data_IF_861114251167
#
_entry.id   IF_861114251167
#
_cell.length_a   1.000
_cell.length_b   1.000
_cell.length_c   1.000
_cell.angle_alpha   90.00
_cell.angle_beta   90.00
_cell.angle_gamma   90.00
#
_symmetry.space_group_name_H-M   'P 1'
#
loop_
_entity.id
_entity.type
_entity.pdbx_description
1 polymer ?
#
# COMPACT_ATOMS: atom_id res chain seq x y z
N UNK A 1 17.77 -17.33 8.47
CA UNK A 1 17.68 -17.32 7.10
C UNK A 1 16.27 -16.62 6.79
N UNK A 2 16.82 -15.63 6.02
CA UNK A 2 15.30 -14.77 5.62
C UNK A 2 14.45 -15.74 4.55
N UNK A 3 13.28 -15.85 4.75
CA UNK A 3 12.53 -16.46 3.72
C UNK A 3 12.58 -15.53 2.12
N UNK A 4 13.75 -15.67 1.57
CA UNK A 4 13.90 -13.98 0.34
C UNK A 4 13.14 -14.69 -0.44
N UNK A 5 11.74 -14.28 -1.00
CA UNK A 5 10.97 -14.87 -2.23
C UNK A 5 11.65 -13.79 -3.63
N UNK A 6 11.79 -14.90 -4.81
CA UNK A 6 12.05 -14.25 -5.82
C UNK A 6 11.03 -13.07 -6.08
N UNK A 7 11.51 -12.02 -6.47
CA UNK A 7 10.64 -11.27 -6.66
C UNK A 7 9.85 -11.08 -8.02
N UNK A 8 9.96 -11.68 -8.77
CA UNK A 8 9.24 -12.13 -10.53
C UNK A 8 8.48 -13.03 -10.23
N UNK A 9 8.87 -14.18 -8.85
CA UNK A 9 7.51 -15.15 -8.76
C UNK A 9 6.56 -14.47 -7.95
N UNK A 10 7.11 -13.41 -7.08
CA UNK A 10 6.03 -12.64 -5.82
C UNK A 10 4.84 -12.23 -7.00
N UNK A 11 5.79 -11.20 -7.81
CA UNK A 11 4.68 -10.78 -8.58
C UNK A 11 3.64 -11.10 -9.54
N UNK A 12 4.09 -12.39 -10.21
CA UNK A 12 3.20 -13.12 -10.93
C UNK A 12 2.12 -13.77 -9.73
N UNK A 13 2.74 -14.26 -8.87
CA UNK A 13 1.45 -14.66 -7.50
C UNK A 13 0.81 -13.52 -7.29
N UNK A 14 0.68 -12.44 -7.07
CA UNK A 14 0.05 -11.10 -6.55
C UNK A 14 -0.61 -10.61 -7.85
N UNK A 15 -0.40 -10.51 -9.02
CA UNK A 15 -0.65 -9.85 -10.00
C UNK A 15 -1.84 -11.27 -10.77
N UNK A 16 -1.63 -12.89 -10.82
CA UNK A 16 -2.47 -14.04 -11.18
C UNK A 16 -2.96 -14.14 -10.19
N UNK A 17 -3.21 -13.41 -8.70
CA UNK A 17 -4.32 -14.27 -7.83
C UNK A 17 -5.22 -13.31 -7.48
N UNK A 18 -6.19 -13.62 -7.01
CA UNK A 18 -7.08 -13.00 -5.77
C UNK A 18 -6.51 -12.79 -4.35
N UNK A 19 -6.45 -11.42 -3.47
CA UNK A 19 -6.38 -11.17 -2.52
C UNK A 19 -6.52 -12.55 -1.22
N UNK A 20 -7.46 -13.84 -1.63
CA UNK A 20 -7.12 -14.95 -0.54
C UNK A 20 -6.00 -15.73 -0.81
N UNK A 21 -5.23 -15.77 -2.20
CA UNK A 21 -4.74 -16.52 -2.83
C UNK A 21 -2.84 -16.19 -2.06
N UNK A 22 -3.06 -14.40 -1.88
CA UNK A 22 -1.51 -13.99 -1.96
C UNK A 22 -1.57 -14.13 0.10
N UNK A 23 -2.89 -13.65 0.24
CA UNK A 23 -2.54 -13.63 2.15
C UNK A 23 -2.25 -15.14 2.82
N UNK A 24 -2.76 -16.54 1.57
CA UNK A 24 -2.51 -18.04 2.10
C UNK A 24 -0.75 -18.01 2.02
N UNK A 25 -0.39 -17.77 0.62
CA UNK A 25 1.04 -17.96 0.52
C UNK A 25 1.95 -16.61 1.19
N UNK A 26 1.85 -15.25 1.15
CA UNK A 26 2.30 -14.95 2.56
C UNK A 26 2.51 -15.69 4.01
N UNK A 27 1.01 -15.90 4.40
CA UNK A 27 1.19 -16.86 5.69
C UNK A 27 2.18 -17.90 5.73
N UNK A 28 2.13 -18.51 4.76
CA UNK A 28 3.15 -20.05 4.92
C UNK A 28 4.63 -19.85 4.74
N UNK A 29 4.56 -18.52 4.27
CA UNK A 29 5.97 -18.05 4.53
C UNK A 29 6.82 -17.32 5.30
N UNK A 30 5.85 -17.40 6.57
CA UNK A 30 6.01 -16.36 7.52
C UNK A 30 6.12 -14.85 7.51
N UNK A 31 5.40 -14.02 6.45
CA UNK A 31 5.56 -12.80 6.57
C UNK A 31 4.43 -12.40 7.51
N UNK A 32 5.44 -11.09 8.15
CA UNK A 32 4.75 -10.44 9.57
C UNK A 32 3.14 -9.75 8.79
N UNK A 33 2.43 -10.13 10.21
CA UNK A 33 0.87 -9.35 10.32
C UNK A 33 1.03 -8.64 8.86
N UNK A 34 1.51 -7.16 8.92
CA UNK A 34 1.56 -6.44 8.50
C UNK A 34 1.01 -6.35 6.85
N UNK A 35 2.38 -7.35 5.80
CA UNK A 35 1.87 -7.91 4.68
C UNK A 35 0.65 -8.71 4.36
N UNK A 36 0.20 -9.26 5.32
CA UNK A 36 -0.88 -10.11 5.55
C UNK A 36 -2.16 -9.27 5.41
N UNK A 37 -2.27 -8.53 6.09
CA UNK A 37 -3.41 -7.13 6.64
C UNK A 37 -3.51 -6.47 5.03
N UNK A 38 -2.19 -5.71 4.48
CA UNK A 38 -1.57 -4.94 3.39
C UNK A 38 -2.63 -6.13 2.17
N UNK A 39 -2.12 -7.24 2.21
CA UNK A 39 -2.51 -8.04 0.92
C UNK A 39 -4.15 -8.56 0.73
N UNK A 40 -4.63 -8.60 2.23
CA UNK A 40 -6.12 -8.76 2.02
C UNK A 40 -6.89 -7.96 2.24
N UNK A 41 -6.52 -7.08 2.45
CA UNK A 41 -7.06 -5.62 2.84
C UNK A 41 -8.11 -5.87 4.41
N UNK A 42 -7.49 -7.10 4.90
CA UNK A 42 -8.37 -7.10 6.34
C UNK A 42 -7.26 -6.71 7.47
N UNK A 43 -7.82 -6.18 8.27
CA UNK A 43 -7.43 -6.25 9.55
C UNK A 43 -7.31 -7.40 10.52
N UNK A 44 -6.10 -7.60 11.18
CA UNK A 44 -5.66 -9.05 11.99
C UNK A 44 -5.59 -8.74 13.44
N UNK A 45 -4.93 -7.46 13.59
CA UNK A 45 -4.64 -7.03 15.04
C UNK A 45 -5.88 -6.71 15.94
N UNK A 46 -6.16 -7.03 17.28
CA UNK A 46 -6.68 -6.45 17.70
C UNK A 46 -6.41 -5.01 18.41
N UNK A 47 -5.46 -4.91 18.80
CA UNK A 47 -4.53 -3.94 19.08
C UNK A 47 -3.83 -3.59 18.26
N UNK A 48 -3.88 -2.22 17.72
CA UNK A 48 -3.39 -1.63 16.42
C UNK A 48 -2.88 -0.43 17.04
N UNK A 49 -1.19 0.32 16.76
CA UNK A 49 -0.82 1.23 16.46
C UNK A 49 -1.62 2.06 16.08
N UNK A 50 -1.47 3.77 16.40
CA UNK A 50 -2.14 4.84 15.86
C UNK A 50 -2.47 5.01 14.03
N UNK A 51 -1.58 4.20 13.91
CA UNK A 51 -1.16 4.67 12.16
C UNK A 51 -0.54 3.03 11.65
N UNK A 52 -1.53 1.99 11.44
CA UNK A 52 -0.65 0.68 10.66
C UNK A 52 0.00 1.00 9.06
N UNK A 53 0.65 -0.42 8.84
CA UNK A 53 0.70 -0.30 7.18
C UNK A 53 -0.35 -0.27 6.67
N UNK A 54 -1.46 -1.19 6.48
CA UNK A 54 -2.43 -1.05 6.08
C UNK A 54 -3.70 0.36 6.06
N UNK A 55 -3.47 1.06 7.05
CA UNK A 55 -3.77 2.30 6.89
C UNK A 55 -2.74 3.56 5.69
N UNK A 56 -1.41 3.42 5.95
CA UNK A 56 -0.35 4.14 5.05
C UNK A 56 -0.57 3.57 3.69
N UNK A 57 -0.97 1.76 3.36
CA UNK A 57 -1.44 1.50 1.94
C UNK A 57 -2.56 1.76 1.34
N UNK A 58 -3.96 2.44 2.71
CA UNK A 58 -5.08 2.86 1.91
C UNK A 58 -5.35 3.82 1.74
N UNK A 59 -4.36 4.50 2.61
CA UNK A 59 -3.76 6.18 1.81
C UNK A 59 -3.64 6.60 0.91
N UNK A 60 -2.22 5.86 0.73
CA UNK A 60 -1.65 5.80 -0.71
C UNK A 60 -2.55 5.39 -1.50
N UNK A 61 -3.22 4.60 -1.84
CA UNK A 61 -4.06 3.81 -2.29
C UNK A 61 -5.10 5.09 -3.10
N UNK A 62 -6.31 5.37 -2.08
CA UNK A 62 -6.88 6.61 -2.38
C UNK A 62 -6.38 7.51 -2.47
N UNK A 63 -5.54 8.19 -2.90
CA UNK A 63 -4.28 9.22 -3.46
C UNK A 63 -4.03 8.91 -4.88
N UNK A 64 -3.79 7.52 -4.95
CA UNK A 64 -3.78 7.53 -6.88
C UNK A 64 -5.43 7.20 -7.23
N UNK A 65 -6.22 6.82 -6.31
CA UNK A 65 -7.55 6.79 -7.24
C UNK A 65 -7.79 8.78 -7.66
N UNK A 66 -7.67 9.36 -6.59
CA UNK A 66 -7.48 11.15 -6.57
C UNK A 66 -7.21 11.53 -7.45
N UNK A 67 -5.60 11.02 -8.01
CA UNK A 67 -4.75 11.06 -9.37
C UNK A 67 -5.36 11.03 -10.53
N UNK A 68 -5.69 9.26 -10.22
CA UNK A 68 -6.16 8.88 -11.93
C UNK A 68 -7.32 9.52 -12.56
N UNK A 69 -8.33 10.55 -11.38
CA UNK A 69 -9.66 10.68 -11.35
C UNK A 69 -10.31 9.27 -11.39
N UNK A 70 -10.38 8.39 -10.58
CA UNK A 70 -11.07 7.20 -10.38
C UNK A 70 -12.44 7.39 -9.79
N UNK A 71 -13.64 7.35 -10.46
CA UNK A 71 -15.19 7.27 -10.04
C UNK A 71 -15.41 6.52 -8.70
N UNK A 72 -14.98 5.34 -8.20
CA UNK A 72 -14.59 4.85 -7.50
C UNK A 72 -14.46 4.99 -6.12
N UNK A 73 -13.65 6.14 -6.07
CA UNK A 73 -12.97 7.20 -4.81
C UNK A 73 -14.39 7.45 -3.46
N UNK A 74 -15.10 7.70 -4.13
CA UNK A 74 -16.30 8.13 -2.85
C UNK A 74 -16.40 6.65 -2.63
N UNK A 75 -16.60 5.79 -2.81
CA UNK A 75 -16.66 4.24 -1.93
C UNK A 75 -15.64 3.69 -1.36
N UNK A 76 -14.57 4.70 -1.88
CA UNK A 76 -12.80 4.32 -0.97
C UNK A 76 -12.65 5.16 0.83
N UNK A 77 -13.31 4.95 1.51
CA UNK A 77 -12.98 5.57 3.00
C UNK A 77 -11.59 4.98 3.10
N UNK A 78 -11.04 6.31 4.16
CA UNK A 78 -9.62 6.01 4.55
C UNK A 78 -9.95 6.79 6.10
N UNK A 79 -9.07 6.54 7.17
CA UNK A 79 -8.83 6.72 8.18
C UNK A 79 -7.81 7.21 8.34
N UNK A 80 -7.55 8.64 8.90
CA UNK A 80 -5.92 9.23 8.59
C UNK A 80 -6.44 9.95 10.19
N UNK A 81 -4.54 10.46 10.75
CA UNK A 81 -4.78 11.71 12.15
C UNK A 81 -4.18 13.02 11.26
N UNK A 82 -4.32 13.67 11.68
CA UNK A 82 -3.74 15.01 11.06
C UNK A 82 -2.79 14.93 10.37
N UNK A 83 -1.75 14.54 11.14
CA UNK A 83 -0.29 14.50 10.09
C UNK A 83 -0.73 13.94 8.29
N UNK A 84 -1.69 12.42 8.52
CA UNK A 84 -2.14 11.88 7.17
C UNK A 84 -2.74 12.85 6.41
N UNK A 85 -3.86 13.81 7.15
CA UNK A 85 -4.54 14.91 6.11
C UNK A 85 -3.45 15.69 5.63
N UNK A 86 -2.29 16.17 6.30
CA UNK A 86 -1.56 17.40 5.90
C UNK A 86 -1.14 16.79 4.59
N UNK A 87 -0.52 15.67 5.08
CA UNK A 87 0.15 14.59 3.62
C UNK A 87 -0.62 14.75 2.57
N UNK A 88 -1.41 14.26 2.75
CA UNK A 88 -2.62 13.74 1.64
C UNK A 88 -2.96 15.22 0.76
N UNK A 89 -3.23 16.25 1.67
CA UNK A 89 -3.49 17.43 1.04
C UNK A 89 -2.11 17.94 0.30
N UNK A 90 -1.10 17.77 1.02
CA UNK A 90 0.41 18.65 -0.13
C UNK A 90 0.54 17.40 -1.08
N UNK A 91 -0.02 15.90 -0.99
CA UNK A 91 0.19 15.37 -2.37
C UNK A 91 -0.89 15.03 -3.39
N UNK A 92 -1.68 15.76 -2.69
CA UNK A 92 -3.00 15.48 -4.02
C UNK A 92 -2.85 16.62 -4.19
N UNK A 93 -2.13 18.31 -4.34
CA UNK A 93 -2.44 19.65 -4.62
C UNK A 93 -1.34 19.13 -5.47
N UNK A 94 -0.28 18.45 -5.63
CA UNK A 94 1.51 18.53 -6.14
C UNK A 94 1.07 18.71 -7.61
N UNK A 95 2.06 19.27 -8.71
CA UNK A 95 1.55 18.98 -9.89
C UNK A 95 2.29 17.77 -10.30
N UNK A 96 1.12 16.87 -11.66
CA UNK A 96 1.91 15.39 -11.78
C UNK A 96 3.81 15.36 -12.36
N UNK A 97 4.07 16.32 -12.72
CA UNK A 97 5.44 16.67 -12.54
C UNK A 97 6.39 16.23 -11.51
N UNK A 98 6.09 16.89 -10.36
CA UNK A 98 6.78 16.82 -8.95
C UNK A 98 6.27 15.86 -8.60
N UNK A 99 5.04 14.91 -8.77
CA UNK A 99 4.70 13.81 -8.19
C UNK A 99 5.59 12.91 -8.23
N UNK A 100 5.39 12.66 -10.00
CA UNK A 100 6.18 11.67 -10.75
C UNK A 100 8.10 11.59 -10.32
N UNK A 101 8.11 12.93 -10.27
CA UNK A 101 9.76 13.05 -9.70
C UNK A 101 10.50 12.28 -8.78
N UNK A 102 9.11 13.00 -7.73
CA UNK A 102 9.66 12.36 -6.38
C UNK A 102 9.46 10.83 -6.51
N UNK A 103 8.56 10.15 -6.85
CA UNK A 103 7.99 8.70 -7.05
C UNK A 103 9.91 8.04 -7.71
N UNK A 104 10.21 8.90 -8.61
CA UNK A 104 11.36 8.26 -9.16
C UNK A 104 12.84 8.44 -8.29
N UNK A 105 12.77 9.62 -7.72
CA UNK A 105 13.72 9.63 -6.18
C UNK A 105 13.77 8.67 -5.49
N UNK A 106 12.39 8.50 -4.82
CA UNK A 106 12.18 7.32 -3.83
C UNK A 106 12.57 5.80 -4.93
N UNK A 107 12.00 5.99 -5.91
CA UNK A 107 12.94 4.45 -6.60
C UNK A 107 14.38 4.32 -6.77
N UNK A 108 14.28 5.12 -7.25
CA UNK A 108 16.03 5.32 -6.82
C UNK A 108 16.98 5.47 -5.50
N UNK A 109 16.59 5.82 -5.01
CA UNK A 109 17.28 5.65 -3.76
C UNK A 109 17.20 4.29 -3.02
N UNK A 110 15.79 3.43 -3.29
CA UNK A 110 15.86 2.50 -2.85
C UNK A 110 16.42 1.17 -3.58
N UNK A 111 17.06 1.63 -5.06
CA UNK A 111 18.04 0.91 -5.56
C UNK A 111 16.93 -0.40 -6.57
N UNK A 112 16.14 0.05 -6.89
CA UNK A 112 14.84 -0.06 -7.69
C UNK A 112 14.52 0.30 -8.93
#
# INVERSE_FOLDING_TARGET
RGNYLDPDIALQIFQTRCSATSKLVLERWGFDNDFREVSSNEKYELTRPEVSYLDIARIAHHLLMFRNHDERIDEHEVEFNLTGAEVLYELSNMSDTDFNDQIRAVLNASGL
#
